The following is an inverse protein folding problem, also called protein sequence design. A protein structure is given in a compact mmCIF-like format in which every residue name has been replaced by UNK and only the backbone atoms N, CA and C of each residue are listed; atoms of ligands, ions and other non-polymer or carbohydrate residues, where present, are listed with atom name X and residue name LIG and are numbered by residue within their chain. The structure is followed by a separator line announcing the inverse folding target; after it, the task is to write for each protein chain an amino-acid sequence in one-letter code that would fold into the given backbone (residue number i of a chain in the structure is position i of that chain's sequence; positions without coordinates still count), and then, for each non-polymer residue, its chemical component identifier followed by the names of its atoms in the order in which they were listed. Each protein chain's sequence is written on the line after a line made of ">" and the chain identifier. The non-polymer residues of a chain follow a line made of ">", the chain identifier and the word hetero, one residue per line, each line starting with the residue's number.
data_IF_797257559841
#
_entry.id   IF_797257559841
#
_cell.length_a   1.000
_cell.length_b   1.000
_cell.length_c   1.000
_cell.angle_alpha   90.00
_cell.angle_beta   90.00
_cell.angle_gamma   90.00
#
_symmetry.space_group_name_H-M   'P 1'
#
loop_
_entity.id
_entity.type
_entity.pdbx_description
1 polymer ?
#
# COMPACT_ATOMS: atom_id res chain seq x y z
N UNK A 1 20.23 46.69 15.93
CA UNK A 1 20.63 45.81 17.20
C UNK A 1 19.41 44.26 17.05
N UNK A 2 18.61 44.96 16.26
CA UNK A 2 17.27 43.94 16.44
C UNK A 2 17.15 43.21 15.05
N UNK A 3 17.69 43.59 14.02
CA UNK A 3 18.15 43.24 12.83
C UNK A 3 19.08 41.63 12.44
N UNK A 4 20.22 41.84 13.60
CA UNK A 4 21.44 41.29 13.83
C UNK A 4 20.96 39.63 14.58
N UNK A 5 20.41 39.90 15.58
CA UNK A 5 19.42 39.22 16.30
C UNK A 5 18.52 38.10 15.43
N UNK A 6 17.43 38.88 14.67
CA UNK A 6 16.90 38.10 13.80
C UNK A 6 17.55 36.97 12.89
N UNK A 7 18.56 38.10 12.10
CA UNK A 7 19.04 37.21 11.26
C UNK A 7 19.73 35.81 11.75
N UNK A 8 20.52 35.45 12.90
CA UNK A 8 20.64 34.47 13.88
C UNK A 8 19.43 33.80 13.68
N UNK A 9 18.49 34.35 14.49
CA UNK A 9 17.14 33.42 14.63
C UNK A 9 17.22 32.28 13.56
N UNK A 10 16.99 33.17 12.06
CA UNK A 10 16.03 32.45 11.04
C UNK A 10 17.35 31.83 10.62
N UNK A 11 18.77 31.98 10.66
CA UNK A 11 19.89 31.30 10.27
C UNK A 11 20.23 29.85 11.02
N UNK A 12 19.61 29.82 12.09
CA UNK A 12 19.39 29.03 13.08
C UNK A 12 18.21 27.97 13.14
N UNK A 13 17.02 27.91 12.86
CA UNK A 13 16.06 27.83 12.55
C UNK A 13 15.88 26.47 11.25
N UNK A 14 15.77 27.94 10.17
CA UNK A 14 15.90 26.97 8.62
C UNK A 14 16.72 25.85 8.70
N UNK A 15 18.02 25.72 9.27
CA UNK A 15 18.74 24.38 8.71
C UNK A 15 18.22 23.51 9.72
N UNK A 16 17.74 24.18 10.96
CA UNK A 16 17.23 22.63 11.91
C UNK A 16 15.85 22.63 11.24
N UNK A 17 14.99 23.07 10.79
CA UNK A 17 13.57 22.48 10.30
C UNK A 17 13.82 21.34 9.10
N UNK A 18 14.41 22.28 8.31
CA UNK A 18 15.62 21.18 6.85
C UNK A 18 15.83 19.97 7.21
N UNK A 19 16.72 19.99 8.72
CA UNK A 19 16.76 19.17 9.07
C UNK A 19 16.33 17.57 9.44
N UNK A 20 15.41 17.89 10.38
CA UNK A 20 14.25 17.37 10.74
C UNK A 20 13.10 16.78 9.72
N UNK A 21 13.19 17.36 8.91
CA UNK A 21 11.97 17.33 7.50
C UNK A 21 12.55 15.99 6.65
N UNK A 22 14.04 16.29 6.64
CA UNK A 22 15.00 15.38 6.19
C UNK A 22 15.08 14.23 6.51
N UNK A 23 15.42 14.11 8.09
CA UNK A 23 15.43 12.79 8.91
C UNK A 23 14.04 12.00 8.61
N UNK A 24 13.02 13.04 9.04
CA UNK A 24 11.80 12.21 9.01
C UNK A 24 11.42 11.54 7.53
N UNK A 25 11.23 12.41 6.78
CA UNK A 25 11.45 12.04 4.92
C UNK A 25 12.15 10.60 5.02
N UNK A 26 13.43 10.76 5.16
CA UNK A 26 14.64 9.43 5.42
C UNK A 26 13.86 8.31 6.18
N UNK A 27 13.62 8.56 7.55
CA UNK A 27 13.02 7.37 7.91
C UNK A 27 11.54 6.53 7.78
N UNK A 28 10.62 7.59 7.26
CA UNK A 28 9.45 7.08 6.40
C UNK A 28 9.91 6.32 5.11
N UNK A 29 10.68 6.91 4.59
CA UNK A 29 11.30 5.98 2.96
C UNK A 29 12.06 4.29 3.46
N UNK A 30 12.76 4.78 4.48
CA UNK A 30 13.18 3.61 4.82
C UNK A 30 12.32 1.95 5.30
N UNK A 31 11.11 2.86 5.78
CA UNK A 31 9.86 2.03 6.18
C UNK A 31 9.03 1.39 5.21
N UNK A 32 8.51 2.24 4.45
CA UNK A 32 8.03 2.06 3.01
C UNK A 32 8.89 0.88 2.14
N UNK A 33 10.37 1.11 2.48
CA UNK A 33 11.21 0.02 1.52
C UNK A 33 11.07 -1.13 2.58
N UNK A 34 11.09 -0.98 3.60
CA UNK A 34 10.95 -2.36 4.44
C UNK A 34 9.92 -3.41 4.00
N UNK A 35 8.42 -2.31 4.07
CA UNK A 35 7.40 -3.07 3.88
C UNK A 35 7.48 -3.74 2.71
N UNK A 36 8.24 -3.08 1.53
CA UNK A 36 8.04 -3.43 -0.16
C UNK A 36 8.75 -4.99 0.05
N UNK A 37 9.67 -5.14 0.56
CA UNK A 37 10.56 -6.21 0.75
C UNK A 37 10.27 -7.55 0.96
N UNK A 38 9.52 -7.37 2.65
CA UNK A 38 8.86 -8.39 2.96
C UNK A 38 7.24 -8.69 2.73
N UNK A 39 6.58 -7.53 1.64
CA UNK A 39 5.66 -7.87 0.41
C UNK A 39 6.54 -8.67 -0.59
N UNK A 40 7.27 -8.51 -1.24
CA UNK A 40 8.19 -9.36 -2.09
C UNK A 40 8.42 -10.61 -1.64
N UNK A 41 8.73 -10.79 -0.73
CA UNK A 41 9.57 -11.79 -0.01
C UNK A 41 8.15 -12.95 -0.01
N UNK A 42 6.87 -12.42 0.72
CA UNK A 42 5.67 -12.94 0.89
C UNK A 42 5.15 -13.48 -0.38
N UNK A 43 5.09 -12.57 -1.47
CA UNK A 43 4.34 -12.91 -2.99
C UNK A 43 5.40 -14.14 -3.50
N UNK A 44 6.65 -13.89 -3.19
CA UNK A 44 7.22 -14.96 -3.86
C UNK A 44 7.36 -16.35 -3.40
N UNK A 45 7.08 -16.29 -1.52
CA UNK A 45 6.13 -17.45 -1.16
C UNK A 45 5.24 -18.15 -1.53
N UNK A 46 4.29 -17.55 -1.73
CA UNK A 46 3.37 -17.81 -2.06
C UNK A 46 3.20 -18.47 -3.62
N UNK A 47 3.60 -17.62 -4.74
CA UNK A 47 4.14 -18.35 -5.73
C UNK A 47 4.47 -19.58 -5.65
N UNK A 48 5.87 -19.82 -4.89
CA UNK A 48 6.48 -20.76 -4.90
C UNK A 48 5.34 -22.37 -4.45
N UNK A 49 4.66 -21.85 -3.36
CA UNK A 49 3.76 -22.96 -2.07
C UNK A 49 2.74 -23.18 -3.58
N UNK A 50 2.23 -21.96 -3.63
CA UNK A 50 0.57 -21.86 -4.51
C UNK A 50 1.38 -23.08 -6.05
N UNK A 51 1.92 -22.17 -6.60
CA UNK A 51 2.49 -23.36 -8.47
C UNK A 51 2.80 -24.71 -7.58
N UNK A 52 3.09 -24.96 -6.54
CA UNK A 52 4.18 -26.15 -5.93
C UNK A 52 2.44 -27.10 -5.96
N UNK A 53 1.52 -26.11 -5.20
CA UNK A 53 0.23 -27.16 -4.89
C UNK A 53 -0.40 -27.63 -6.15
N UNK A 54 -0.63 -26.78 -6.90
CA UNK A 54 -1.40 -26.37 -8.36
C UNK A 54 -0.82 -27.87 -9.03
N UNK A 55 0.89 -27.91 -8.96
CA UNK A 55 1.37 -28.97 -10.12
C UNK A 55 1.10 -30.31 -9.63
N UNK A 56 0.83 -30.51 -8.06
CA UNK A 56 1.21 -31.86 -7.37
C UNK A 56 -0.21 -32.44 -7.69
N UNK A 57 -0.20 -33.85 -7.45
CA UNK A 57 -0.91 -34.80 -6.94
C UNK A 57 -1.82 -34.43 -6.02
N UNK A 58 -3.17 -34.65 -5.96
CA UNK A 58 -4.43 -34.15 -4.80
C UNK A 58 -3.64 -35.23 -3.89
N UNK A 59 -3.62 -36.60 -4.25
CA UNK A 59 -3.59 -37.33 -2.96
C UNK A 59 -2.24 -37.51 -2.07
N UNK A 60 -1.17 -36.39 -2.27
CA UNK A 60 0.05 -35.93 -1.77
C UNK A 60 -0.12 -35.66 -0.20
N UNK A 61 0.17 -36.40 1.01
CA UNK A 61 -0.16 -36.41 2.29
C UNK A 61 0.25 -34.79 2.97
N UNK A 62 1.14 -34.06 1.93
CA UNK A 62 1.80 -32.94 2.23
C UNK A 62 0.58 -31.25 2.38
N UNK A 63 -0.45 -31.91 1.13
CA UNK A 63 -1.30 -30.77 0.31
C UNK A 63 -2.30 -30.03 1.57
N UNK A 64 -2.28 -30.92 2.48
CA UNK A 64 -3.33 -30.11 3.84
C UNK A 64 -2.21 -28.99 4.57
N UNK A 65 -1.12 -29.22 4.22
CA UNK A 65 0.01 -28.05 5.04
C UNK A 65 0.24 -27.85 3.97
N UNK A 66 0.61 -27.52 2.66
CA UNK A 66 0.44 -26.30 1.63
C UNK A 66 -0.78 -25.57 1.38
N UNK A 67 -1.96 -25.96 1.80
CA UNK A 67 -3.21 -25.53 1.82
C UNK A 67 -3.20 -24.63 2.97
N UNK A 68 -2.96 -24.99 4.11
CA UNK A 68 -2.85 -24.05 5.30
C UNK A 68 -1.95 -22.93 5.60
N UNK A 69 -1.08 -23.00 3.99
CA UNK A 69 0.23 -22.25 3.94
C UNK A 69 -0.21 -21.05 3.78
N UNK A 70 -0.84 -21.61 2.39
CA UNK A 70 -1.14 -20.84 1.48
C UNK A 70 -2.35 -20.08 1.87
N UNK A 71 -3.01 -20.62 2.71
CA UNK A 71 -4.38 -19.24 3.38
C UNK A 71 -3.36 -18.23 4.43
N UNK A 72 -2.43 -18.68 5.15
CA UNK A 72 -1.52 -18.11 6.39
C UNK A 72 -1.21 -16.66 5.00
N UNK A 73 -0.69 -17.04 4.09
CA UNK A 73 0.32 -16.23 3.44
C UNK A 73 -0.92 -15.43 2.23
N UNK A 74 -2.09 -15.56 2.04
CA UNK A 74 -2.98 -14.33 1.81
C UNK A 74 -3.66 -13.79 3.00
N UNK A 75 -4.07 -14.09 3.61
CA UNK A 75 -3.91 -13.66 5.14
C UNK A 75 -3.16 -12.52 5.00
N UNK A 76 -1.80 -12.65 5.40
CA UNK A 76 -0.39 -12.26 5.38
C UNK A 76 -0.36 -10.39 4.54
N UNK A 77 -1.01 -10.78 3.00
CA UNK A 77 -0.64 -10.38 2.55
C UNK A 77 -2.22 -9.59 1.86
N UNK A 78 -3.10 -9.69 3.02
CA UNK A 78 -4.30 -8.74 2.96
C UNK A 78 -4.07 -7.69 3.23
N UNK A 79 -3.22 -7.42 4.32
CA UNK A 79 -3.04 -6.51 5.45
C UNK A 79 -2.04 -5.22 4.51
N UNK A 80 -1.34 -5.21 3.17
CA UNK A 80 -1.44 -4.33 2.74
C UNK A 80 -2.54 -3.61 2.16
N UNK A 81 -3.54 -4.02 1.64
CA UNK A 81 -4.54 -3.72 1.12
C UNK A 81 -5.00 -2.31 1.25
N UNK A 82 -5.27 -2.22 3.05
CA UNK A 82 -5.27 -0.75 3.52
C UNK A 82 -4.30 0.41 3.42
N UNK A 83 -2.90 -0.42 3.27
CA UNK A 83 -2.08 0.69 2.81
C UNK A 83 -1.76 0.90 1.56
N UNK A 84 -2.48 0.20 0.35
CA UNK A 84 -2.20 0.10 -0.35
C UNK A 84 -1.86 1.42 -1.61
N UNK A 85 -3.14 2.48 -0.97
CA UNK A 85 -3.47 3.70 -1.26
C UNK A 85 -1.73 4.60 -0.79
N UNK A 86 -1.20 3.83 0.22
CA UNK A 86 -0.77 5.32 0.28
C UNK A 86 1.13 4.55 -0.19
N UNK A 87 0.88 3.34 -0.05
CA UNK A 87 2.63 2.77 -0.95
C UNK A 87 2.33 2.44 -2.45
N UNK A 88 1.15 2.68 -3.11
CA UNK A 88 1.46 2.49 -4.71
C UNK A 88 0.80 3.55 -5.55
N UNK A 89 0.03 4.54 -4.23
CA UNK A 89 -0.26 5.89 -4.88
C UNK A 89 -1.59 5.25 -6.20
N UNK A 90 -1.06 6.13 -7.04
CA UNK A 90 -1.81 5.85 -8.55
C UNK A 90 -2.25 4.31 -9.01
N UNK A 91 -0.89 3.68 -8.89
CA UNK A 91 -1.24 2.28 -9.37
C UNK A 91 -1.95 1.34 -7.91
N UNK A 92 -2.37 1.98 -7.03
CA UNK A 92 -3.50 1.57 -6.33
C UNK A 92 -4.56 0.35 -6.76
N UNK A 93 -5.40 0.91 -7.96
CA UNK A 93 -6.27 0.14 -8.08
C UNK A 93 -5.64 -0.96 -9.09
N UNK A 94 -4.26 -0.76 -10.08
CA UNK A 94 -4.03 -1.87 -10.54
C UNK A 94 -3.49 -3.22 -9.20
N UNK A 95 -2.62 -2.54 -8.43
CA UNK A 95 -2.59 -3.57 -7.56
C UNK A 95 -3.87 -4.62 -6.63
N UNK A 96 -4.33 -3.65 -6.32
CA UNK A 96 -5.84 -4.23 -5.42
C UNK A 96 -6.58 -5.62 -6.46
N UNK A 97 -6.39 -4.94 -7.86
CA UNK A 97 -6.95 -6.03 -8.64
C UNK A 97 -6.27 -6.90 -9.18
N UNK A 98 -5.03 -6.92 -9.25
CA UNK A 98 -3.53 -7.68 -9.30
C UNK A 98 -4.13 -9.16 -8.07
N UNK A 99 -3.49 -8.54 -6.98
CA UNK A 99 -4.08 -8.84 -5.56
C UNK A 99 -5.33 -9.64 -5.49
N UNK A 100 -6.18 -9.27 -6.31
CA UNK A 100 -7.63 -9.98 -5.65
C UNK A 100 -7.70 -11.27 -6.96
N UNK A 101 -7.31 -10.96 -7.87
CA UNK A 101 -6.57 -12.19 -9.29
C UNK A 101 -6.12 -13.39 -8.34
N UNK A 102 -4.63 -13.06 -8.11
CA UNK A 102 -3.51 -13.42 -7.71
C UNK A 102 -3.94 -14.75 -6.09
N UNK A 103 -5.38 -14.36 -5.06
CA UNK A 103 -6.04 -14.69 -4.17
C UNK A 103 -7.09 -15.70 -4.81
N UNK A 104 -8.05 -15.26 -5.76
CA UNK A 104 -8.75 -15.92 -6.38
C UNK A 104 -8.12 -17.15 -6.99
N UNK A 105 -7.27 -16.88 -8.07
CA UNK A 105 -6.17 -17.92 -8.36
C UNK A 105 -5.59 -19.06 -7.76
N UNK A 106 -5.14 -18.45 -6.67
CA UNK A 106 -4.43 -19.21 -5.58
C UNK A 106 -5.58 -20.06 -4.70
N UNK A 107 -6.52 -19.93 -4.79
CA UNK A 107 -7.51 -20.12 -3.69
C UNK A 107 -8.86 -20.73 -3.81
N UNK A 108 -9.37 -20.13 -5.28
CA UNK A 108 -9.99 -20.80 -6.06
C UNK A 108 -10.93 -22.26 -6.29
N UNK A 109 -11.83 -22.32 -6.51
CA UNK A 109 -12.40 -22.93 -7.31
C UNK A 109 -12.04 -24.37 -6.23
N UNK A 110 -11.45 -25.93 -6.57
CA UNK A 110 -11.15 -27.18 -6.22
C UNK A 110 -10.65 -27.08 -4.76
N UNK A 111 -10.37 -26.12 -4.75
CA UNK A 111 -8.83 -25.78 -3.45
C UNK A 111 -8.85 -26.93 -2.09
N UNK A 112 -10.29 -26.64 -1.43
CA UNK A 112 -10.56 -27.49 -0.30
C UNK A 112 -10.90 -29.33 -0.50
N UNK A 113 -10.95 -29.49 -2.06
CA UNK A 113 -11.93 -30.55 -2.17
C UNK A 113 -10.57 -31.47 -2.61
N UNK A 114 -10.31 -33.05 -2.14
CA UNK A 114 -9.87 -33.73 -2.22
C UNK A 114 -9.65 -34.57 -4.05
N UNK A 115 -10.71 -34.16 -4.46
CA UNK A 115 -10.81 -34.42 -5.62
C UNK A 115 -10.26 -33.37 -6.66
N UNK A 116 -9.56 -32.25 -6.39
CA UNK A 116 -9.12 -31.12 -6.74
C UNK A 116 -8.14 -31.87 -8.37
N UNK A 117 -8.16 -31.93 -9.32
CA UNK A 117 -7.34 -32.06 -10.55
C UNK A 117 -5.97 -31.58 -10.28
N UNK A 118 -4.79 -31.48 -10.77
CA UNK A 118 -3.69 -31.00 -10.88
C UNK A 118 -4.20 -29.87 -12.15
N UNK A 119 -3.59 -28.71 -11.90
CA UNK A 119 -3.84 -27.60 -12.85
C UNK A 119 -2.82 -26.29 -13.25
N UNK A 120 -1.87 -26.75 -14.38
CA UNK A 120 -0.86 -26.52 -14.56
C UNK A 120 -1.28 -24.67 -15.28
N UNK A 121 -2.33 -24.45 -15.58
CA UNK A 121 -2.43 -23.09 -16.31
C UNK A 121 -2.81 -22.01 -15.12
N UNK A 122 -3.74 -22.47 -13.85
CA UNK A 122 -3.59 -21.92 -12.80
C UNK A 122 -2.38 -21.77 -12.35
N UNK A 123 -1.32 -22.48 -12.28
CA UNK A 123 0.15 -22.42 -11.53
C UNK A 123 1.10 -21.18 -12.42
N UNK A 124 0.64 -21.49 -13.95
CA UNK A 124 0.95 -20.08 -14.87
C UNK A 124 0.61 -18.83 -14.28
N UNK A 125 -0.89 -18.66 -14.40
CA UNK A 125 -1.23 -17.29 -13.92
C UNK A 125 -1.06 -17.08 -12.71
N UNK A 126 -0.51 -17.95 -11.46
CA UNK A 126 -0.19 -17.80 -10.19
C UNK A 126 1.50 -17.00 -10.50
N UNK A 127 2.19 -17.48 -11.49
CA UNK A 127 3.52 -16.94 -11.52
C UNK A 127 3.62 -15.46 -12.30
N UNK A 128 2.03 -14.96 -13.31
CA UNK A 128 2.17 -13.86 -14.04
C UNK A 128 1.55 -12.98 -13.39
N UNK A 129 0.78 -13.09 -11.91
CA UNK A 129 0.13 -11.74 -11.38
C UNK A 129 0.83 -11.99 -10.49
N UNK A 130 1.78 -12.19 -9.56
CA UNK A 130 2.95 -12.41 -9.15
C UNK A 130 4.21 -11.56 -9.71
N UNK A 131 4.36 -11.91 -10.46
CA UNK A 131 5.62 -10.94 -11.46
C UNK A 131 5.15 -9.79 -11.65
N UNK A 132 4.21 -9.32 -12.00
CA UNK A 132 3.63 -8.12 -12.60
C UNK A 132 2.99 -7.40 -10.85
N UNK A 133 2.82 -8.18 -10.35
CA UNK A 133 2.71 -7.22 -8.99
C UNK A 133 4.13 -6.73 -8.15
N UNK A 134 5.04 -7.93 -8.26
CA UNK A 134 6.03 -7.61 -8.11
C UNK A 134 7.57 -6.42 -8.86
N UNK A 135 6.82 -6.56 -10.22
CA UNK A 135 7.12 -5.29 -10.82
C UNK A 135 6.62 -3.76 -10.42
N UNK A 136 5.21 -4.09 -10.20
CA UNK A 136 4.63 -2.47 -9.37
C UNK A 136 5.24 -1.83 -8.22
N UNK A 137 5.54 -3.34 -7.17
CA UNK A 137 6.07 -3.13 -5.73
C UNK A 137 7.85 -2.45 -5.60
N UNK A 138 8.27 -2.93 -7.18
CA UNK A 138 9.75 -2.30 -6.84
C UNK A 138 9.95 -1.07 -7.58
N UNK A 139 8.62 -0.35 -8.67
CA UNK A 139 8.42 0.84 -8.94
C UNK A 139 8.05 1.80 -8.02
N UNK A 140 7.37 1.10 -6.93
CA UNK A 140 6.43 1.87 -5.74
C UNK A 140 8.13 2.17 -5.06
N UNK A 141 8.98 1.42 -4.73
CA UNK A 141 10.06 1.67 -4.06
C UNK A 141 11.37 2.32 -4.62
N UNK A 142 11.30 2.32 -6.09
CA UNK A 142 11.64 3.58 -6.67
C UNK A 142 11.53 5.17 -6.25
N UNK A 143 10.39 4.99 -6.50
CA UNK A 143 9.84 6.36 -6.23
C UNK A 143 9.66 6.52 -4.90
N UNK A 144 9.47 5.90 -3.92
CA UNK A 144 9.80 6.27 -2.19
C UNK A 144 11.09 6.63 -2.18
N UNK A 145 12.00 6.35 -2.75
CA UNK A 145 13.37 6.76 -2.13
C UNK A 145 14.30 8.05 -3.24
N UNK A 146 12.56 8.09 -3.92
CA UNK A 146 12.89 9.98 -4.84
C UNK A 146 12.58 10.85 -4.16
N UNK A 147 13.22 11.83 -4.36
CA UNK A 147 12.24 13.36 -3.35
C UNK A 147 11.14 13.67 -3.72
N UNK A 148 10.76 13.39 -4.63
CA UNK A 148 9.33 13.62 -5.24
C UNK A 148 8.35 12.59 -4.55
N UNK A 149 8.71 12.12 -3.59
CA UNK A 149 7.48 11.66 -2.76
C UNK A 149 7.08 12.25 -1.41
N UNK A 150 7.72 13.58 -1.21
CA UNK A 150 8.23 14.54 -0.09
C UNK A 150 7.50 15.64 -0.25
N UNK A 151 7.43 16.05 -1.81
CA UNK A 151 6.64 16.67 -2.10
C UNK A 151 5.14 17.00 -1.93
N UNK A 152 4.58 15.60 -1.79
CA UNK A 152 2.66 15.86 -1.76
C UNK A 152 2.24 15.52 -0.31
N UNK A 153 3.30 14.87 0.49
CA UNK A 153 2.61 14.87 2.11
C UNK A 153 3.24 16.48 2.78
N UNK A 154 4.27 16.62 3.16
CA UNK A 154 4.99 17.75 3.59
C UNK A 154 4.37 18.68 3.17
N UNK A 155 4.39 19.19 2.21
CA UNK A 155 3.92 20.46 0.91
C UNK A 155 2.30 20.91 1.61
N UNK A 156 1.69 19.88 2.02
CA UNK A 156 0.69 20.21 1.86
C UNK A 156 0.61 20.85 3.64
N UNK A 157 0.93 19.72 4.34
CA UNK A 157 1.11 19.95 6.00
C UNK A 157 2.51 21.39 6.28
N UNK A 158 3.33 21.66 5.70
CA UNK A 158 4.02 22.64 5.85
C UNK A 158 3.51 24.24 4.95
N UNK A 159 2.46 23.71 3.97
CA UNK A 159 1.92 25.07 3.16
C UNK A 159 0.68 25.29 4.06
N UNK A 160 -0.12 24.22 5.04
CA UNK A 160 -1.02 24.70 5.93
C UNK A 160 -0.47 25.36 7.14
N UNK A 161 0.32 25.28 7.47
CA UNK A 161 1.40 25.73 8.86
C UNK A 161 1.77 27.06 8.51
N UNK A 162 2.86 27.56 7.00
CA UNK A 162 2.50 28.82 6.58
C UNK A 162 1.66 29.15 6.19
N UNK A 163 0.40 28.82 5.89
CA UNK A 163 -0.73 29.89 5.28
C UNK A 163 -1.44 30.43 6.48
N UNK A 164 -1.60 29.79 8.10
CA UNK A 164 -2.34 29.64 9.17
C UNK A 164 -1.22 30.69 9.45
N UNK A 165 -0.29 30.79 9.10
CA UNK A 165 0.86 32.12 9.87
C UNK A 165 0.78 33.34 9.51
N UNK A 166 0.56 33.26 7.99
CA UNK A 166 0.75 33.92 7.41
C UNK A 166 -0.12 35.06 7.01
N UNK A 167 -1.41 34.05 7.12
CA UNK A 167 -2.43 34.74 6.55
C UNK A 167 -3.58 35.26 7.98
N UNK A 168 -3.25 34.84 9.39
CA UNK A 168 -4.16 35.08 10.49
C UNK A 168 -5.40 34.32 10.19
N UNK A 169 -5.45 33.47 9.31
CA UNK A 169 -6.79 32.87 9.72
C UNK A 169 -6.85 31.11 10.49
N UNK A 170 -7.60 31.34 11.15
CA UNK A 170 -7.83 30.24 11.86
C UNK A 170 -8.42 29.25 11.99
N UNK A 171 -8.01 28.06 11.88
CA UNK A 171 -8.05 26.71 11.10
C UNK A 171 -9.76 26.69 10.77
N UNK A 172 -9.84 26.56 9.29
CA UNK A 172 -10.95 26.47 8.36
C UNK A 172 -10.61 25.21 8.11
N UNK A 173 -11.22 24.10 8.57
CA UNK A 173 -11.26 22.84 8.12
C UNK A 173 -11.74 22.69 6.51
N UNK A 174 -10.40 22.64 5.95
CA UNK A 174 -10.69 22.57 4.49
C UNK A 174 -10.84 20.94 4.37
N UNK A 175 -11.98 20.59 4.03
CA UNK A 175 -11.67 18.57 4.00
C UNK A 175 -11.17 18.88 2.73
N UNK A 176 -10.42 17.02 2.41
CA UNK A 176 -9.88 17.08 1.53
C UNK A 176 -11.00 16.77 -0.04
N UNK A 177 -10.92 17.08 -1.37
CA UNK A 177 -12.48 17.43 -1.85
C UNK A 177 -12.76 15.95 -2.80
N UNK A 178 -11.95 14.73 -1.48
CA UNK A 178 -12.55 13.07 -1.68
C UNK A 178 -13.37 12.86 -0.82
N UNK A 179 -12.99 13.71 0.89
CA UNK A 179 -14.18 12.79 1.77
C UNK A 179 -15.30 13.56 1.68
N UNK A 180 -15.69 14.33 1.09
CA UNK A 180 -17.31 15.14 0.78
C UNK A 180 -17.88 13.90 -0.40
N UNK A 181 -17.23 13.03 -0.81
CA UNK A 181 -17.70 12.09 -2.05
C UNK A 181 -18.44 10.80 -0.93
N UNK A 182 -17.75 10.59 -0.15
CA UNK A 182 -18.02 8.91 1.04
C UNK A 182 -18.69 9.44 1.88
N UNK A 183 -19.14 10.72 2.42
CA UNK A 183 -20.21 11.09 3.18
C UNK A 183 -21.70 11.32 2.74
N UNK A 184 -21.13 11.59 1.44
CA UNK A 184 -22.65 12.06 0.12
C UNK A 184 -23.54 10.74 -0.16
N UNK A 185 -22.45 9.67 -0.77
CA UNK A 185 -22.58 8.10 -1.02
C UNK A 185 -23.48 7.65 0.31
N UNK A 186 -22.87 7.76 1.48
CA UNK A 186 -23.64 7.09 2.54
C UNK A 186 -24.21 7.60 2.93
N UNK A 187 -24.86 9.02 2.68
CA UNK A 187 -25.87 9.81 3.12
C UNK A 187 -27.14 9.04 2.24
N UNK A 188 -26.89 8.53 0.95
CA UNK A 188 -27.69 8.14 0.27
C UNK A 188 -28.16 6.86 0.05
N UNK A 189 -27.43 6.29 0.76
CA UNK A 189 -27.73 4.39 1.55
C UNK A 189 -28.76 4.37 2.69
N UNK A 190 -28.90 5.27 3.38
CA UNK A 190 -29.67 5.69 4.60
C UNK A 190 -31.20 6.00 4.66
N UNK A 191 -31.66 6.61 3.58
CA UNK A 191 -32.75 7.19 3.36
C UNK A 191 -33.99 5.95 2.96
N UNK A 192 -34.88 5.61 4.33
CA UNK A 192 -36.03 4.59 3.72
C UNK A 192 -36.86 5.35 2.84
N UNK A 193 -37.69 4.68 1.60
CA UNK A 193 -38.53 5.42 0.66
C UNK A 193 -39.77 5.44 1.86
N UNK A 194 -40.17 6.77 1.64
CA UNK A 194 -41.41 7.34 2.13
C UNK A 194 -41.91 8.41 1.21
N UNK A 195 -42.62 7.57 0.01
CA UNK A 195 -43.58 7.58 -0.92
C UNK A 195 -43.54 6.52 -1.94
#
# INVERSE_FOLDING_TARGET
>A
MTDEILKWIVMAIVPFSLGVLWQSWRASSSEIASQLNDLLKDLKQLEEIATEFWTTDSNEPKNSMRQARIRGLTFGLARYEEQAKLIFGRESGNYLALMDDLIETSTGGAFETSARAEDYQRAIQIQSFTSELAHIARSARRRSAGIRFATSYTSRAVYRAVASVVNGIPDCIIYPPRAAYGILVAARRRLPTLF
#
